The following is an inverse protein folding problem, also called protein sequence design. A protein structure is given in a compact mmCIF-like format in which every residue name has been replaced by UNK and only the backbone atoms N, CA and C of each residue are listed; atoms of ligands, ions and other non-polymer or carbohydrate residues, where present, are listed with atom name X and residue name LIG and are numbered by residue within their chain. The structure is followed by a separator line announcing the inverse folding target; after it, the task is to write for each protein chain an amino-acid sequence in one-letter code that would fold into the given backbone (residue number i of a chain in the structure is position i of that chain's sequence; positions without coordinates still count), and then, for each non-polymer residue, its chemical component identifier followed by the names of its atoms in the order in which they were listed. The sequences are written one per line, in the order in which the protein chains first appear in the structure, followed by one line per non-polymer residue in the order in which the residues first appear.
data_IF_067356327530
#
_entry.id   IF_067356327530
#
_cell.length_a   1.000
_cell.length_b   1.000
_cell.length_c   1.000
_cell.angle_alpha   90.00
_cell.angle_beta   90.00
_cell.angle_gamma   90.00
#
_symmetry.space_group_name_H-M   'P 1'
#
loop_
_entity.id
_entity.type
_entity.pdbx_description
1 polymer ?
#
# COMPACT_ATOMS: atom_id res chain seq x y z
N UNK A 1 -22.54 -18.58 15.86
CA UNK A 1 -21.53 -19.35 15.51
C UNK A 1 -20.60 -18.49 14.33
N UNK A 2 -19.35 -17.39 15.36
CA UNK A 2 -18.42 -17.03 14.55
C UNK A 2 -17.40 -17.96 13.71
N UNK A 3 -17.16 -17.64 12.28
CA UNK A 3 -16.65 -19.13 11.79
C UNK A 3 -15.07 -18.53 12.38
N UNK A 4 -14.39 -19.50 12.52
CA UNK A 4 -13.38 -19.15 13.18
C UNK A 4 -12.27 -19.31 12.23
N UNK A 5 -11.72 -18.03 12.30
CA UNK A 5 -11.39 -17.33 10.95
C UNK A 5 -11.05 -15.63 11.05
N UNK A 6 -11.85 -15.02 11.26
CA UNK A 6 -12.28 -13.57 11.40
C UNK A 6 -12.12 -12.61 12.40
N UNK A 7 -11.28 -11.76 11.76
CA UNK A 7 -10.93 -10.60 12.63
C UNK A 7 -11.67 -9.33 12.28
N UNK A 8 -11.69 -8.66 13.35
CA UNK A 8 -12.28 -7.32 13.29
C UNK A 8 -11.87 -6.56 13.10
N UNK A 9 -11.95 -5.35 12.28
CA UNK A 9 -10.92 -4.27 12.22
C UNK A 9 -11.80 -3.17 12.88
N UNK A 10 -11.66 -2.32 13.94
CA UNK A 10 -12.11 -0.88 14.29
C UNK A 10 -12.19 -0.01 13.06
N UNK A 11 -13.46 0.21 12.45
CA UNK A 11 -13.79 0.78 11.44
C UNK A 11 -14.79 1.96 11.35
N UNK A 12 -14.93 3.14 10.36
CA UNK A 12 -15.97 3.79 10.19
C UNK A 12 -16.75 3.21 8.71
N UNK A 13 -18.06 3.53 9.29
CA UNK A 13 -18.64 3.86 9.96
C UNK A 13 -18.89 2.91 11.01
N UNK A 14 -18.75 1.63 10.51
CA UNK A 14 -18.86 0.49 11.70
C UNK A 14 -17.83 -0.53 11.25
N UNK A 15 -17.33 -1.33 12.52
CA UNK A 15 -16.56 -2.09 12.15
C UNK A 15 -16.62 -2.97 11.42
N UNK A 16 -14.92 -3.04 10.63
CA UNK A 16 -14.92 -4.52 9.24
C UNK A 16 -14.74 -5.73 10.00
N UNK A 17 -15.34 -6.96 9.27
CA UNK A 17 -15.18 -8.01 9.99
C UNK A 17 -14.26 -8.56 8.98
N UNK A 18 -12.64 -9.02 8.83
CA UNK A 18 -12.51 -9.90 7.61
C UNK A 18 -11.48 -11.39 7.93
N UNK A 19 -11.70 -11.58 6.82
CA UNK A 19 -11.07 -13.62 6.73
C UNK A 19 -9.68 -13.36 6.11
N UNK A 20 -8.71 -13.46 7.29
CA UNK A 20 -7.28 -13.27 6.23
C UNK A 20 -6.92 -13.79 5.18
N UNK A 21 -7.44 -14.90 5.28
CA UNK A 21 -7.16 -16.06 3.95
C UNK A 21 -7.68 -15.52 2.56
N UNK A 22 -8.85 -14.68 2.87
CA UNK A 22 -9.43 -14.22 1.76
C UNK A 22 -9.46 -12.80 1.79
N UNK A 23 -8.54 -12.03 2.33
CA UNK A 23 -8.09 -10.32 2.07
C UNK A 23 -6.87 -10.46 1.90
N UNK A 24 -6.70 -9.21 1.24
CA UNK A 24 -5.26 -8.88 0.64
C UNK A 24 -5.18 -7.03 1.02
N UNK A 25 -3.57 -6.74 1.69
CA UNK A 25 -3.34 -5.31 1.78
C UNK A 25 -2.72 -5.24 0.58
N UNK A 26 -3.31 -3.78 -0.04
CA UNK A 26 -2.62 -3.21 -1.23
C UNK A 26 -1.39 -2.17 -1.14
N UNK A 27 -0.57 -2.06 -1.75
CA UNK A 27 0.22 -0.84 -1.04
C UNK A 27 0.47 -0.27 -2.80
N UNK A 28 0.12 0.66 -2.68
CA UNK A 28 -0.05 1.69 -4.12
C UNK A 28 1.04 2.20 -4.09
N UNK A 29 2.17 2.48 -4.91
CA UNK A 29 2.83 3.58 -5.61
C UNK A 29 3.95 4.36 -4.15
N UNK A 30 4.40 3.14 -3.35
CA UNK A 30 5.45 3.65 -2.39
C UNK A 30 6.68 3.45 -2.80
N UNK A 31 7.15 4.29 -4.19
CA UNK A 31 7.96 4.04 -4.89
C UNK A 31 8.81 5.26 -4.65
N UNK A 32 10.23 5.51 -4.69
CA UNK A 32 11.53 6.60 -3.91
C UNK A 32 10.75 8.12 -5.34
N UNK A 33 10.53 7.90 -6.47
CA UNK A 33 9.91 9.05 -7.06
C UNK A 33 8.90 9.62 -6.93
N UNK A 34 8.17 9.08 -6.36
CA UNK A 34 7.32 10.02 -5.31
C UNK A 34 7.65 10.73 -4.06
N UNK A 35 8.37 9.56 -2.83
CA UNK A 35 8.38 9.66 -1.89
C UNK A 35 9.66 10.54 -1.01
N UNK A 36 10.82 10.12 -1.98
CA UNK A 36 12.15 10.62 -1.68
C UNK A 36 12.72 12.13 -1.91
N UNK A 37 13.66 12.54 -1.40
CA UNK A 37 14.18 14.13 -2.01
C UNK A 37 15.18 13.71 -3.02
N UNK A 38 14.76 14.01 -4.48
CA UNK A 38 15.47 13.64 -5.60
C UNK A 38 14.89 12.81 -6.33
N UNK A 39 13.22 12.54 -5.88
CA UNK A 39 12.45 12.04 -6.57
C UNK A 39 11.89 12.33 -7.47
N UNK A 40 11.40 11.68 -8.82
CA UNK A 40 10.30 12.84 -9.86
C UNK A 40 9.08 13.74 -8.64
N UNK A 41 8.72 13.56 -7.84
CA UNK A 41 7.72 14.71 -7.45
C UNK A 41 8.89 16.00 -6.81
N UNK A 42 9.68 15.58 -6.09
CA UNK A 42 10.11 16.43 -5.07
C UNK A 42 11.13 17.08 -6.21
N UNK A 43 11.75 16.69 -7.52
CA UNK A 43 12.58 17.78 -8.73
C UNK A 43 11.55 18.65 -9.37
N UNK A 44 9.75 17.81 -9.16
CA UNK A 44 8.69 18.70 -10.00
C UNK A 44 8.27 19.41 -9.12
N UNK A 45 8.86 19.69 -7.88
CA UNK A 45 8.55 20.84 -6.72
C UNK A 45 7.22 20.56 -6.52
N UNK A 46 6.75 19.51 -6.21
CA UNK A 46 5.70 18.93 -5.80
C UNK A 46 5.88 18.59 -4.18
N UNK A 47 4.99 18.59 -3.29
CA UNK A 47 5.61 18.67 -1.63
C UNK A 47 5.20 16.85 -1.25
N UNK A 48 6.38 16.57 -0.88
CA UNK A 48 6.40 15.00 -0.48
C UNK A 48 6.24 15.03 1.12
N UNK A 49 5.82 15.70 1.90
CA UNK A 49 5.53 15.40 3.04
C UNK A 49 4.19 14.56 3.74
N UNK A 50 2.98 14.48 2.74
CA UNK A 50 1.89 13.78 2.97
C UNK A 50 2.37 11.99 2.58
N UNK A 51 3.52 11.83 1.53
CA UNK A 51 3.45 10.40 1.21
C UNK A 51 4.92 9.97 2.06
N UNK A 52 5.53 11.14 2.61
CA UNK A 52 6.53 10.49 3.89
C UNK A 52 6.04 10.40 5.02
N UNK A 53 5.29 10.76 5.50
CA UNK A 53 4.23 10.59 6.85
C UNK A 53 3.17 9.82 7.08
N UNK A 54 3.26 8.86 5.40
CA UNK A 54 2.52 7.60 5.67
C UNK A 54 3.40 6.42 5.72
N UNK A 55 4.78 6.46 5.63
CA UNK A 55 5.72 5.16 5.49
C UNK A 55 5.58 4.54 6.75
N UNK A 56 5.94 5.35 7.94
CA UNK A 56 5.74 4.40 9.58
C UNK A 56 4.29 3.73 9.29
N UNK A 57 3.32 4.65 9.16
CA UNK A 57 1.71 3.75 9.26
C UNK A 57 1.38 2.71 8.60
N UNK A 58 2.12 2.62 7.29
CA UNK A 58 2.12 1.53 5.91
C UNK A 58 3.12 0.12 6.84
N UNK A 59 4.55 0.52 7.27
CA UNK A 59 5.34 -0.15 7.60
C UNK A 59 5.09 -1.12 8.73
N UNK A 60 3.90 -0.36 9.62
CA UNK A 60 3.22 -0.88 10.71
C UNK A 60 1.92 -1.72 10.02
N UNK A 61 1.19 -1.30 9.29
CA UNK A 61 0.24 -2.56 8.21
C UNK A 61 0.82 -3.19 8.19
N UNK A 62 1.99 -3.22 7.32
CA UNK A 62 2.83 -4.31 6.62
C UNK A 62 3.03 -5.46 7.33
N UNK A 63 3.44 -4.74 8.54
CA UNK A 63 3.99 -5.88 10.11
C UNK A 63 2.65 -6.67 10.34
N UNK A 64 1.89 -5.93 10.78
CA UNK A 64 1.02 -6.62 11.11
C UNK A 64 -0.07 -7.73 9.92
N UNK A 65 -0.20 -7.24 8.81
CA UNK A 65 -0.60 -8.15 7.82
C UNK A 65 0.32 -9.54 7.44
N UNK A 66 1.53 -9.13 7.65
CA UNK A 66 2.62 -10.44 7.79
C UNK A 66 2.35 -11.40 8.77
N UNK A 67 2.10 -11.13 9.79
CA UNK A 67 1.49 -11.40 11.05
C UNK A 67 0.53 -12.47 10.92
N UNK A 68 -0.93 -11.90 10.93
CA UNK A 68 -1.79 -12.27 10.22
C UNK A 68 -1.93 -13.37 8.99
N UNK A 69 -0.84 -13.39 7.81
CA UNK A 69 -1.23 -14.05 6.75
C UNK A 69 -1.85 -13.79 5.75
N UNK A 70 -2.13 -12.64 5.91
CA UNK A 70 -2.68 -11.69 5.18
C UNK A 70 -1.42 -11.49 3.68
N UNK A 71 -1.99 -11.72 2.24
CA UNK A 71 -1.41 -11.49 1.69
C UNK A 71 -1.04 -10.04 0.89
N UNK A 72 0.02 -9.84 0.71
CA UNK A 72 0.45 -8.61 0.52
C UNK A 72 1.07 -8.36 -1.28
N UNK A 73 0.11 -7.33 -1.91
CA UNK A 73 0.36 -7.09 -2.95
C UNK A 73 0.88 -5.50 -3.23
N UNK A 74 2.51 -5.36 -3.73
CA UNK A 74 2.81 -3.92 -4.29
C UNK A 74 1.81 -3.45 -5.49
N UNK A 75 2.29 -2.72 -5.59
CA UNK A 75 1.66 -1.94 -7.21
C UNK A 75 2.56 -1.09 -7.20
N UNK A 76 3.20 -0.78 -8.46
CA UNK A 76 3.84 0.64 -8.74
C UNK A 76 3.47 1.12 -9.94
N UNK A 77 3.54 2.41 -10.14
CA UNK A 77 3.88 3.35 -11.69
C UNK A 77 5.00 2.49 -12.65
N UNK A 78 4.85 2.48 -13.86
CA UNK A 78 6.38 2.50 -14.51
C UNK A 78 5.74 2.00 -16.03
N UNK A 79 6.72 2.63 -16.90
CA UNK A 79 7.00 2.77 -18.13
C UNK A 79 7.87 1.52 -18.73
N UNK A 80 7.88 0.67 -19.63
CA UNK A 80 8.47 0.30 -20.25
C UNK A 80 10.14 0.94 -20.79
N UNK A 81 10.89 0.46 -20.83
CA UNK A 81 12.55 1.49 -21.18
C UNK A 81 12.15 2.27 -22.48
N UNK A 82 11.01 1.44 -23.68
CA UNK A 82 11.21 1.74 -24.80
C UNK A 82 9.87 2.84 -24.97
N UNK A 83 9.23 3.43 -24.16
CA UNK A 83 8.02 3.71 -23.78
C UNK A 83 6.67 3.55 -24.57
N UNK A 84 6.81 1.88 -25.32
CA UNK A 84 5.61 1.53 -26.41
C UNK A 84 4.70 0.94 -25.22
N UNK A 85 4.52 1.73 -23.96
CA UNK A 85 3.40 1.00 -23.40
C UNK A 85 3.25 1.59 -22.34
N UNK A 86 2.28 2.60 -21.89
CA UNK A 86 1.91 3.30 -20.55
C UNK A 86 1.43 2.49 -19.52
N UNK A 87 2.16 2.49 -18.01
CA UNK A 87 1.41 2.50 -16.88
C UNK A 87 1.11 1.10 -16.90
N UNK A 88 2.28 -0.10 -16.74
CA UNK A 88 1.77 -1.23 -16.10
C UNK A 88 1.71 -1.43 -14.76
N UNK A 89 0.68 -2.23 -14.40
CA UNK A 89 0.69 -2.81 -12.86
C UNK A 89 1.79 -3.93 -12.94
N UNK A 90 2.54 -3.97 -12.02
CA UNK A 90 3.63 -4.69 -12.03
C UNK A 90 3.68 -5.01 -10.53
#
# INVERSE_FOLDING_TARGET
MRSSGQIAIEAKPEALSINPTQSAVIVVDMQNDFGSEGGMFALAGIDISGIRNAIASTARVLAAARHAGISIIYLKMGFRPDLSRSATIL
#
